data_IF_167424279285
#
_entry.id   IF_167424279285
#
_cell.length_a   1.000
_cell.length_b   1.000
_cell.length_c   1.000
_cell.angle_alpha   90.00
_cell.angle_beta   90.00
_cell.angle_gamma   90.00
#
_symmetry.space_group_name_H-M   'P 1'
#
loop_
_entity.id
_entity.type
_entity.pdbx_description
1 polymer ?
#
# COMPACT_ATOMS: atom_id res chain seq x y z
N UNK A 1 -15.45 6.11 23.68
CA UNK A 1 -14.18 5.72 23.94
C UNK A 1 -13.97 3.66 23.29
N UNK A 2 -13.63 3.99 21.70
CA UNK A 2 -14.26 1.98 22.13
C UNK A 2 -12.18 1.52 21.29
N UNK A 3 -11.72 1.00 21.95
CA UNK A 3 -10.39 0.67 21.88
C UNK A 3 -9.64 -0.05 20.77
N UNK A 4 -8.71 0.53 20.35
CA UNK A 4 -8.05 0.03 19.12
C UNK A 4 -7.14 -1.66 19.29
N UNK A 5 -8.57 -2.32 19.87
CA UNK A 5 -7.73 -3.69 19.98
C UNK A 5 -7.86 -4.74 18.93
N UNK A 6 -7.98 -4.55 17.65
CA UNK A 6 -8.28 -5.34 16.62
C UNK A 6 -7.15 -6.04 15.89
N UNK A 7 -6.04 -5.16 15.43
CA UNK A 7 -4.46 -4.97 14.87
C UNK A 7 -3.69 -4.80 15.69
N UNK A 8 -3.37 -5.35 16.50
CA UNK A 8 -1.79 -5.71 16.90
C UNK A 8 -0.98 -6.32 15.90
N UNK A 9 -0.31 -5.45 15.40
CA UNK A 9 1.03 -5.93 14.73
C UNK A 9 1.99 -6.49 15.96
N UNK A 10 2.28 -7.53 16.18
CA UNK A 10 3.09 -7.88 16.99
C UNK A 10 3.77 -9.00 15.61
N UNK A 11 5.30 -7.53 15.62
CA UNK A 11 6.32 -8.58 15.29
C UNK A 11 6.67 -10.19 16.73
N UNK A 12 6.33 -11.16 16.03
CA UNK A 12 6.97 -12.11 17.09
C UNK A 12 8.04 -11.98 17.06
N UNK A 13 8.04 -12.23 18.44
CA UNK A 13 10.03 -11.92 18.81
C UNK A 13 10.89 -12.39 18.25
N UNK A 14 11.84 -12.02 18.54
CA UNK A 14 13.67 -12.24 17.97
C UNK A 14 14.27 -13.44 18.05
N UNK A 15 13.32 -14.50 16.86
CA UNK A 15 13.73 -15.30 16.10
C UNK A 15 13.95 -15.06 15.15
N UNK A 16 15.58 -15.53 14.81
CA UNK A 16 16.52 -14.91 13.17
C UNK A 16 15.61 -15.95 12.19
N UNK A 17 14.13 -16.15 11.89
CA UNK A 17 13.95 -16.57 11.00
C UNK A 17 13.83 -15.78 9.78
N UNK A 18 14.91 -16.49 8.84
CA UNK A 18 15.37 -15.46 8.22
C UNK A 18 13.98 -15.07 7.14
N UNK A 19 14.36 -13.87 6.97
CA UNK A 19 13.09 -13.12 6.46
C UNK A 19 12.97 -13.63 5.18
N UNK A 20 11.83 -13.84 4.58
CA UNK A 20 11.41 -13.99 3.32
C UNK A 20 11.75 -13.09 2.36
N UNK A 21 12.67 -13.39 1.26
CA UNK A 21 12.86 -12.68 0.36
C UNK A 21 11.66 -12.38 -0.36
N UNK A 22 11.20 -10.66 -1.03
CA UNK A 22 10.49 -10.28 -1.72
C UNK A 22 10.21 -11.49 -3.07
N UNK A 23 11.38 -11.20 -3.77
CA UNK A 23 11.19 -11.95 -5.22
C UNK A 23 10.49 -13.87 -4.86
N UNK A 24 10.85 -14.30 -3.51
CA UNK A 24 9.74 -15.59 -3.09
C UNK A 24 7.98 -15.38 -2.55
N UNK A 25 7.96 -14.34 -2.10
CA UNK A 25 6.77 -13.61 -1.78
C UNK A 25 6.55 -13.28 -3.29
N UNK A 26 6.83 -13.41 -4.05
CA UNK A 26 6.58 -13.00 -5.47
C UNK A 26 5.59 -14.06 -6.31
N UNK A 27 6.57 -14.54 -6.26
CA UNK A 27 5.90 -15.78 -6.76
C UNK A 27 4.72 -16.61 -6.10
N UNK A 28 4.93 -16.91 -4.35
CA UNK A 28 4.01 -17.37 -4.47
C UNK A 28 2.85 -16.07 -4.55
N UNK A 29 2.57 -15.01 -4.27
CA UNK A 29 1.63 -14.52 -4.70
C UNK A 29 0.88 -14.62 -6.18
N UNK A 30 2.01 -15.10 -7.45
CA UNK A 30 1.45 -15.30 -9.00
C UNK A 30 0.48 -16.31 -8.51
N UNK A 31 0.66 -17.35 -7.83
CA UNK A 31 0.07 -18.57 -7.57
C UNK A 31 -1.08 -18.82 -6.57
N UNK A 32 -0.95 -17.94 -6.47
CA UNK A 32 -1.91 -17.49 -4.84
C UNK A 32 -3.56 -18.26 -5.27
N UNK A 33 -4.33 -18.93 -4.42
CA UNK A 33 -5.75 -19.15 -5.01
C UNK A 33 -6.61 -19.07 -3.82
N UNK A 34 -6.11 -18.15 -2.46
CA UNK A 34 -6.39 -18.58 -1.35
C UNK A 34 -8.22 -17.56 -1.40
N UNK A 35 -8.28 -17.07 -1.98
CA UNK A 35 -10.01 -15.96 -2.17
C UNK A 35 -10.26 -16.50 -3.78
N UNK A 36 -11.63 -15.76 -4.09
CA UNK A 36 -12.64 -15.92 -5.49
C UNK A 36 -11.75 -15.01 -6.45
N UNK A 37 -11.14 -13.77 -5.61
CA UNK A 37 -10.50 -13.02 -6.65
C UNK A 37 -9.19 -13.39 -7.75
N UNK A 38 -8.75 -14.57 -7.48
CA UNK A 38 -8.31 -15.47 -8.44
C UNK A 38 -8.81 -16.01 -9.81
N UNK A 39 -10.30 -16.48 -9.23
CA UNK A 39 -10.92 -16.41 -10.81
C UNK A 39 -11.37 -15.82 -12.07
N UNK A 40 -11.08 -14.32 -11.67
CA UNK A 40 -11.02 -13.26 -12.50
C UNK A 40 -10.24 -12.72 -12.84
N UNK A 41 -9.10 -12.53 -12.29
CA UNK A 41 -7.61 -11.95 -12.70
C UNK A 41 -7.17 -12.63 -13.54
N UNK A 42 -6.17 -11.57 -14.44
CA UNK A 42 -5.27 -12.21 -15.66
C UNK A 42 -3.75 -12.20 -14.65
N UNK A 43 -3.57 -11.60 -14.12
CA UNK A 43 -2.26 -11.72 -13.14
C UNK A 43 -2.50 -11.66 -12.05
N UNK A 44 -1.78 -12.16 -10.54
CA UNK A 44 -1.82 -11.26 -9.50
C UNK A 44 -0.71 -10.06 -9.66
N UNK A 45 -1.07 -9.26 -9.04
CA UNK A 45 0.35 -8.14 -8.60
C UNK A 45 1.29 -8.45 -7.62
N UNK A 46 2.05 -8.86 -7.26
CA UNK A 46 2.82 -8.50 -6.11
C UNK A 46 3.08 -7.69 -5.67
N UNK A 47 3.47 -6.19 -6.40
CA UNK A 47 4.22 -5.13 -6.11
C UNK A 47 5.39 -5.35 -7.02
N UNK A 48 6.33 -4.16 -7.14
CA UNK A 48 7.16 -3.49 -7.73
C UNK A 48 8.58 -2.69 -6.67
N UNK A 49 9.44 -2.34 -7.23
CA UNK A 49 10.42 -1.31 -6.17
C UNK A 49 11.77 -2.14 -5.84
N UNK A 50 12.75 -1.35 -5.29
CA UNK A 50 14.08 -1.88 -4.98
C UNK A 50 13.19 -2.39 -3.00
N UNK A 51 13.97 -3.61 -2.96
CA UNK A 51 13.87 -4.68 -1.74
C UNK A 51 14.52 -3.62 -0.37
N UNK A 52 15.31 -2.47 -0.73
CA UNK A 52 15.60 -1.50 0.43
C UNK A 52 15.35 0.11 0.32
N UNK A 53 14.42 -0.12 0.12
CA UNK A 53 13.87 1.47 -0.67
C UNK A 53 13.19 2.45 1.04
N UNK A 54 13.39 2.05 2.11
CA UNK A 54 13.00 2.48 3.12
C UNK A 54 11.60 2.86 3.46
N UNK A 55 10.86 2.89 1.49
CA UNK A 55 9.81 4.17 1.31
C UNK A 55 8.80 2.48 1.17
N UNK A 56 7.69 2.76 1.20
CA UNK A 56 6.47 1.81 1.06
C UNK A 56 5.58 2.67 1.13
N UNK A 57 4.58 2.26 -0.40
CA UNK A 57 3.55 3.00 -1.06
C UNK A 57 2.37 1.87 -1.31
N UNK A 58 1.55 2.12 -0.27
CA UNK A 58 0.25 0.86 -0.33
C UNK A 58 -1.25 1.06 -0.75
N UNK A 59 -1.34 1.24 -1.83
CA UNK A 59 -3.03 1.15 -2.61
C UNK A 59 -4.17 -0.08 -2.38
N UNK A 60 -5.20 0.23 -2.20
CA UNK A 60 -6.45 -0.96 -2.28
C UNK A 60 -5.92 -2.11 -2.99
N UNK A 61 -6.34 -2.13 -4.84
CA UNK A 61 -6.07 -3.18 -5.09
C UNK A 61 -5.88 -3.15 -6.99
N UNK A 62 -5.37 -3.78 -7.62
CA UNK A 62 -5.09 -3.43 -8.91
C UNK A 62 -6.15 -3.71 -10.04
N UNK A 63 -5.83 -2.38 -10.58
CA UNK A 63 -7.22 -2.30 -11.43
C UNK A 63 -7.10 -3.18 -12.77
N UNK A 64 -7.75 -2.75 -13.91
CA UNK A 64 -7.35 -3.62 -15.24
C UNK A 64 -6.43 -3.86 -15.84
N UNK A 65 -6.03 -2.18 -15.51
CA UNK A 65 -4.42 -2.31 -16.80
C UNK A 65 -3.41 -2.90 -15.82
N UNK A 66 -3.22 -3.23 -14.98
CA UNK A 66 -2.51 -3.44 -13.44
C UNK A 66 -2.54 -4.82 -13.60
N UNK A 67 -4.03 -5.81 -13.72
CA UNK A 67 -4.19 -6.95 -13.73
C UNK A 67 -3.19 -7.79 -15.36
N UNK A 68 -4.02 -6.83 -16.06
CA UNK A 68 -2.78 -6.61 -17.42
C UNK A 68 -1.48 -7.10 -17.44
N UNK A 69 -0.72 -5.90 -17.29
CA UNK A 69 0.88 -5.92 -16.98
C UNK A 69 0.97 -6.52 -15.70
N UNK A 70 0.60 -7.10 -14.77
CA UNK A 70 1.41 -7.79 -13.78
C UNK A 70 2.03 -6.87 -12.93
N UNK A 71 1.94 -5.54 -12.72
CA UNK A 71 2.32 -4.07 -11.99
C UNK A 71 1.85 -3.73 -12.04
N UNK A 72 2.15 -2.28 -10.37
CA UNK A 72 1.01 -1.81 -10.10
C UNK A 72 1.12 -0.67 -10.00
N UNK A 73 -0.18 0.14 -10.08
CA UNK A 73 -0.25 1.69 -10.70
C UNK A 73 -0.17 1.87 -11.88
N UNK A 74 0.25 1.03 -12.99
CA UNK A 74 0.51 1.43 -14.45
C UNK A 74 -0.73 1.80 -15.11
N UNK A 75 -1.59 1.98 -14.46
CA UNK A 75 -3.25 2.68 -15.41
C UNK A 75 -3.28 4.15 -14.74
N UNK A 76 -4.08 5.30 -14.78
CA UNK A 76 -4.56 6.61 -15.05
C UNK A 76 -4.27 7.16 -13.47
N UNK A 77 -4.65 6.39 -12.48
CA UNK A 77 -4.43 6.41 -10.99
C UNK A 77 -2.98 6.46 -10.94
N UNK A 78 -1.90 5.76 -11.60
CA UNK A 78 -0.80 5.07 -11.29
C UNK A 78 -0.13 6.59 -11.95
N UNK A 79 -0.45 7.16 -13.01
CA UNK A 79 0.18 7.86 -13.91
C UNK A 79 -0.05 9.28 -13.34
N UNK A 80 -1.01 9.72 -12.44
CA UNK A 80 -1.59 10.62 -11.71
C UNK A 80 -0.53 10.69 -10.40
N UNK A 81 -0.59 9.56 -9.61
CA UNK A 81 0.42 8.83 -8.73
C UNK A 81 1.89 9.38 -9.07
N UNK A 82 2.27 9.08 -10.25
CA UNK A 82 4.02 9.10 -10.51
C UNK A 82 4.00 10.57 -10.53
N UNK A 83 2.72 11.67 -11.19
CA UNK A 83 3.25 12.47 -11.71
C UNK A 83 3.09 13.68 -9.75
N UNK A 84 2.45 13.19 -9.32
CA UNK A 84 2.20 13.92 -7.71
C UNK A 84 3.35 13.62 -7.04
N UNK A 85 4.02 12.21 -7.06
CA UNK A 85 5.31 12.15 -6.42
C UNK A 85 6.39 12.54 -7.30
N UNK A 86 6.68 13.01 -8.04
CA UNK A 86 7.72 13.63 -9.12
C UNK A 86 7.32 15.42 -8.39
N UNK A 87 6.62 15.94 -8.72
CA UNK A 87 6.31 17.28 -8.12
C UNK A 87 6.84 17.28 -7.11
N UNK A 88 6.84 16.39 -5.87
CA UNK A 88 7.54 16.76 -4.57
C UNK A 88 9.21 15.91 -4.34
N UNK A 89 9.55 15.88 -5.66
CA UNK A 89 10.83 15.28 -5.61
C UNK A 89 10.81 14.30 -5.11
N UNK A 90 10.13 12.99 -5.50
CA UNK A 90 10.34 11.65 -4.86
C UNK A 90 10.27 10.77 -6.57
N UNK A 91 10.99 9.96 -6.65
CA UNK A 91 10.95 9.35 -7.83
C UNK A 91 10.18 8.17 -7.61
N UNK A 92 9.49 7.19 -8.51
CA UNK A 92 8.77 5.81 -8.15
C UNK A 92 9.63 4.59 -7.78
N UNK A 93 11.24 4.88 -8.64
CA UNK A 93 12.07 3.75 -8.72
C UNK A 93 12.61 3.77 -7.45
N UNK A 94 12.54 4.59 -6.35
CA UNK A 94 13.43 4.73 -5.08
C UNK A 94 12.12 3.84 -4.19
N UNK A 95 11.10 3.69 -4.17
CA UNK A 95 10.02 3.31 -3.44
C UNK A 95 9.47 1.77 -4.01
N UNK A 96 9.10 1.23 -3.08
CA UNK A 96 8.62 -0.57 -3.36
C UNK A 96 6.83 0.24 -3.32
N UNK A 97 6.23 -0.05 -4.31
CA UNK A 97 4.54 0.20 -4.64
C UNK A 97 3.62 -1.34 -4.39
N UNK A 98 3.12 -1.23 -3.81
CA UNK A 98 2.44 -2.39 -3.60
C UNK A 98 0.69 -2.22 -2.96
N UNK A 99 -0.31 -3.39 -3.66
CA UNK A 99 -1.75 -2.80 -2.62
C UNK A 99 -1.93 -4.34 -1.68
N UNK A 100 -2.94 -3.96 -0.78
CA UNK A 100 -3.44 -4.31 0.02
C UNK A 100 -4.14 -5.87 -0.35
N UNK A 101 -4.87 -5.63 -1.83
CA UNK A 101 -5.35 -6.95 -2.54
C UNK A 101 -4.48 -6.97 -3.52
N UNK A 102 -4.08 -8.63 -3.92
CA UNK A 102 -2.69 -8.91 -5.41
C UNK A 102 -3.66 -9.06 -6.54
N UNK A 103 -4.86 -9.21 -6.64
CA UNK A 103 -5.81 -9.61 -7.58
C UNK A 103 -6.69 -8.66 -8.24
N UNK A 104 -7.27 -8.45 -9.11
CA UNK A 104 -7.96 -7.51 -10.15
C UNK A 104 -9.50 -8.38 -9.54
N UNK A 105 -10.66 -7.62 -9.57
CA UNK A 105 -11.59 -7.76 -9.55
C UNK A 105 -12.97 -6.65 -9.54
N UNK A 106 -13.86 -7.05 -10.99
CA UNK A 106 -14.79 -5.70 -11.03
C UNK A 106 -15.66 -5.56 -9.67
N UNK A 107 -15.78 -4.11 -9.13
CA UNK A 107 -16.91 -4.27 -8.32
C UNK A 107 -15.75 -3.50 -6.93
N UNK A 108 -16.01 -3.04 -5.86
CA UNK A 108 -15.53 -3.07 -4.86
C UNK A 108 -15.08 -4.07 -3.91
N UNK A 109 -13.83 -4.06 -3.29
CA UNK A 109 -13.19 -4.71 -2.35
C UNK A 109 -14.24 -5.13 -1.13
N UNK A 110 -14.03 -6.60 -0.67
CA UNK A 110 -15.14 -7.01 0.30
C UNK A 110 -13.95 -7.33 1.74
N UNK A 111 -14.13 -7.19 2.81
CA UNK A 111 -13.49 -6.95 4.04
C UNK A 111 -13.18 -8.59 4.11
N UNK A 112 -14.35 -9.59 3.84
CA UNK A 112 -13.36 -11.26 3.62
C UNK A 112 -12.48 -11.24 3.18
N UNK A 113 -12.32 -10.73 1.63
CA UNK A 113 -11.32 -10.64 0.72
C UNK A 113 -9.94 -10.18 1.56
N UNK A 114 -9.83 -8.70 1.41
CA UNK A 114 -9.10 -8.10 2.57
C UNK A 114 -8.22 -9.08 3.87
N UNK A 115 -8.89 -9.86 4.51
CA UNK A 115 -8.44 -10.61 5.67
C UNK A 115 -7.51 -11.68 4.88
N UNK A 116 -8.58 -12.95 4.40
CA UNK A 116 -7.73 -13.50 3.48
C UNK A 116 -6.16 -13.19 2.79
N UNK A 117 -5.93 -12.00 1.74
CA UNK A 117 -4.81 -11.09 1.26
C UNK A 117 -3.73 -10.82 2.18
N UNK A 118 -4.53 -10.06 3.49
CA UNK A 118 -3.81 -9.24 4.17
C UNK A 118 -1.93 -9.49 4.70
N UNK A 119 -2.43 -11.33 4.73
CA UNK A 119 -0.84 -12.00 5.28
C UNK A 119 0.44 -11.68 4.59
N UNK A 120 0.09 -11.11 3.01
CA UNK A 120 0.75 -11.28 2.10
C UNK A 120 1.33 -9.41 2.15
N UNK A 121 0.50 -8.59 2.26
CA UNK A 121 0.74 -7.33 2.53
C UNK A 121 1.69 -7.20 3.88
N UNK A 122 1.53 -7.81 5.34
CA UNK A 122 2.42 -8.03 6.24
C UNK A 122 3.66 -8.55 6.09
N UNK A 123 3.49 -10.15 5.65
CA UNK A 123 4.69 -10.31 5.15
C UNK A 123 5.65 -9.93 4.32
N UNK A 124 5.40 -8.89 2.90
CA UNK A 124 6.01 -7.81 2.38
C UNK A 124 6.82 -6.31 3.37
N UNK A 125 5.78 -6.06 4.72
CA UNK A 125 6.22 -5.07 5.03
C UNK A 125 7.15 -5.44 6.30
N UNK A 126 7.09 -6.72 6.61
CA UNK A 126 8.41 -7.30 7.69
C UNK A 126 9.35 -7.60 6.60
N UNK A 127 9.40 -8.18 5.67
CA UNK A 127 10.70 -8.59 4.50
C UNK A 127 11.23 -7.03 4.22
N UNK A 128 10.52 -5.90 4.01
CA UNK A 128 10.97 -4.71 3.68
C UNK A 128 11.20 -3.51 4.56
N UNK A 129 10.67 -4.27 5.80
CA UNK A 129 11.21 -2.90 7.04
C UNK A 129 11.32 -1.62 6.94
N UNK A 130 10.20 -0.92 6.48
CA UNK A 130 9.95 0.42 5.65
C UNK A 130 9.52 1.45 6.90
N UNK A 131 10.68 2.44 7.19
CA UNK A 131 10.59 3.45 8.24
C UNK A 131 9.50 4.17 7.41
N UNK A 132 9.38 4.75 6.15
CA UNK A 132 8.14 5.38 5.98
C UNK A 132 7.08 4.54 4.78
N UNK A 133 5.78 4.99 5.39
CA UNK A 133 4.88 3.94 4.50
C UNK A 133 3.86 5.36 4.25
N UNK A 134 3.36 5.08 2.87
CA UNK A 134 2.26 6.06 2.45
C UNK A 134 0.62 4.98 2.07
N UNK A 135 -0.35 4.84 2.77
CA UNK A 135 -1.20 4.53 2.77
C UNK A 135 -2.40 5.54 2.21
N UNK A 136 -3.00 4.98 0.94
CA UNK A 136 -3.67 5.32 -0.51
C UNK A 136 -4.99 4.74 -0.19
N UNK A 137 -6.08 5.17 0.49
CA UNK A 137 -7.49 4.73 0.26
C UNK A 137 -7.99 4.05 1.14
N UNK A 138 -9.68 3.67 1.56
CA UNK A 138 -10.13 3.48 2.56
C UNK A 138 -9.70 1.76 3.11
N UNK A 139 -9.47 1.02 1.80
CA UNK A 139 -9.38 -0.27 2.41
C UNK A 139 -7.87 -0.73 2.28
N UNK A 140 -6.92 -0.04 2.29
CA UNK A 140 -5.49 -0.43 2.22
C UNK A 140 -5.53 0.33 3.90
N UNK A 141 -5.86 1.91 4.29
CA UNK A 141 -6.28 1.86 5.61
C UNK A 141 -7.02 0.94 6.39
N UNK A 142 -8.00 0.77 6.39
CA UNK A 142 -8.96 -0.27 7.28
C UNK A 142 -7.96 -1.74 7.47
N UNK A 143 -7.55 -2.74 6.07
CA UNK A 143 -6.49 -3.83 5.94
C UNK A 143 -5.75 -3.41 7.44
N UNK A 144 -4.83 -2.66 6.95
CA UNK A 144 -3.25 -2.28 7.73
C UNK A 144 -3.24 -1.89 8.91
N UNK A 145 -4.46 -0.64 9.46
CA UNK A 145 -4.73 0.53 10.28
C UNK A 145 -5.51 0.10 11.36
N UNK A 146 -7.04 -0.60 10.43
CA UNK A 146 -8.21 -0.49 11.37
C UNK A 146 -9.03 0.63 11.40
N UNK A 147 -8.67 1.45 10.14
CA UNK A 147 -9.46 2.76 10.10
C UNK A 147 -10.54 2.41 9.40
N UNK A 148 -11.47 2.53 10.30
CA UNK A 148 -13.27 2.37 9.46
C UNK A 148 -13.20 3.43 8.43
N UNK A 149 -13.47 4.70 8.75
CA UNK A 149 -13.60 5.84 7.99
C UNK A 149 -12.75 6.82 7.94
N UNK A 150 -12.33 7.24 6.39
CA UNK A 150 -11.11 8.08 5.82
C UNK A 150 -11.97 9.82 6.20
N UNK A 151 -11.82 10.19 7.49
CA UNK A 151 -12.04 11.55 8.17
C UNK A 151 -10.91 12.47 7.78
N UNK A 152 -10.75 13.81 7.81
CA UNK A 152 -9.55 14.66 8.41
C UNK A 152 -8.41 13.84 7.64
N UNK A 153 -8.48 13.77 6.67
CA UNK A 153 -6.95 13.89 5.40
C UNK A 153 -6.25 14.77 5.40
N UNK A 154 -5.41 14.57 5.14
CA UNK A 154 -4.35 13.30 5.56
C UNK A 154 -4.17 13.24 7.16
N UNK A 155 -3.90 12.13 7.66
CA UNK A 155 -3.38 11.93 8.93
C UNK A 155 -1.80 11.53 8.71
N UNK A 156 -1.04 11.44 9.84
CA UNK A 156 0.44 10.85 10.30
C UNK A 156 0.19 10.63 11.44
N UNK A 157 0.93 9.22 11.28
CA UNK A 157 0.99 7.97 12.45
C UNK A 157 1.81 7.75 13.03
N UNK A 158 2.90 7.50 13.84
CA UNK A 158 4.10 6.60 14.17
C UNK A 158 3.32 5.28 15.27
N UNK A 159 3.84 4.19 14.44
CA UNK A 159 3.20 2.82 14.58
C UNK A 159 4.22 2.17 14.73
N UNK A 160 4.98 1.57 16.01
CA UNK A 160 6.26 0.39 15.99
C UNK A 160 7.19 1.10 15.19
N UNK A 161 7.59 2.81 15.62
CA UNK A 161 8.42 3.31 15.23
C UNK A 161 8.71 4.04 13.78
N UNK A 162 7.78 3.36 13.14
CA UNK A 162 7.46 3.39 11.91
C UNK A 162 6.59 4.89 11.95
N UNK A 163 6.67 6.09 10.45
CA UNK A 163 5.55 6.60 9.93
C UNK A 163 4.76 5.96 8.75
N UNK A 164 3.60 6.71 9.39
CA UNK A 164 2.47 5.92 8.51
C UNK A 164 1.70 7.46 8.14
N UNK A 165 1.32 7.55 6.60
CA UNK A 165 1.09 8.71 5.71
C UNK A 165 -0.25 8.40 5.39
N UNK A 166 -1.53 8.31 5.61
CA UNK A 166 -2.38 8.25 5.62
C UNK A 166 -3.30 8.92 4.61
N UNK A 167 -3.39 8.97 3.06
CA UNK A 167 -4.32 9.76 2.54
C UNK A 167 -5.59 9.05 1.28
N UNK A 168 -6.25 9.83 1.07
CA UNK A 168 -7.21 9.11 0.16
C UNK A 168 -6.26 8.16 -1.19
N UNK A 169 -7.14 7.80 -1.75
CA UNK A 169 -6.89 6.91 -3.61
C UNK A 169 -6.61 7.84 -4.22
N UNK A 170 -5.30 7.63 -5.23
CA UNK A 170 -4.99 9.23 -6.58
C UNK A 170 -6.50 8.74 -7.48
N UNK A 171 -7.01 7.52 -7.56
CA UNK A 171 -8.57 7.19 -8.70
C UNK A 171 -9.83 8.27 -8.04
N UNK A 172 -9.36 8.89 -6.58
CA UNK A 172 -10.58 9.50 -5.81
C UNK A 172 -10.40 10.73 -5.96
N UNK A 173 -9.03 11.05 -6.27
CA UNK A 173 -8.59 12.42 -5.93
C UNK A 173 -8.42 12.73 -7.81
N UNK A 174 -8.52 12.10 -8.83
CA UNK A 174 -8.83 12.59 -10.04
C UNK A 174 -10.49 13.07 -9.99
N UNK A 175 -11.17 12.68 -9.44
CA UNK A 175 -12.94 12.79 -9.60
C UNK A 175 -12.98 13.88 -8.63
N UNK A 176 -12.35 13.80 -7.67
CA UNK A 176 -13.28 15.08 -6.41
C UNK A 176 -12.16 16.03 -6.30
N UNK A 177 -12.72 17.34 -6.15
CA UNK A 177 -11.51 18.55 -5.64
C UNK A 177 -11.05 18.22 -4.53
N UNK A 178 -11.61 18.04 -3.70
CA UNK A 178 -11.65 18.06 -2.08
C UNK A 178 -10.28 17.01 -1.95
N UNK A 179 -10.73 15.65 -2.73
CA UNK A 179 -9.87 14.80 -2.45
C UNK A 179 -8.62 14.80 -2.80
N UNK A 180 -8.42 15.76 -3.94
CA UNK A 180 -7.25 15.99 -4.77
C UNK A 180 -6.35 16.55 -3.97
N UNK A 181 -6.95 17.99 -2.91
CA UNK A 181 -6.03 18.76 -2.05
C UNK A 181 -6.02 17.31 -1.05
N UNK A 182 -6.63 17.08 -0.29
CA UNK A 182 -6.03 15.60 0.31
C UNK A 182 -5.16 14.86 -0.39
N UNK A 183 -4.91 14.23 -1.09
CA UNK A 183 -3.87 13.56 -1.67
C UNK A 183 -2.77 13.91 -2.12
N UNK A 184 -2.89 15.57 -2.50
CA UNK A 184 -1.30 16.35 -2.94
C UNK A 184 -0.37 16.50 -1.37
N UNK A 185 -1.79 16.99 -0.27
CA UNK A 185 -1.13 17.27 1.02
C UNK A 185 -0.25 16.03 1.42
N UNK A 186 -1.28 14.68 1.61
CA UNK A 186 -0.85 13.27 1.98
C UNK A 186 0.89 13.35 0.88
N UNK A 187 0.77 13.31 0.01
CA UNK A 187 1.75 13.27 -0.45
C UNK A 187 3.17 14.34 -0.67
N UNK A 188 2.81 15.57 0.09
CA UNK A 188 3.80 16.68 0.44
C UNK A 188 3.88 15.90 1.93
N UNK A 189 3.65 16.03 2.43
CA UNK A 189 3.47 15.06 3.94
C UNK A 189 4.62 14.15 3.87
N UNK A 190 4.88 13.06 3.11
CA UNK A 190 5.11 11.93 3.16
C UNK A 190 6.73 12.63 2.08
N UNK A 191 6.89 13.26 1.38
CA UNK A 191 8.22 14.06 0.56
C UNK A 191 8.86 14.91 2.05
N UNK A 192 7.88 15.30 2.46
CA UNK A 192 9.03 15.89 3.39
C UNK A 192 9.26 15.03 4.86
N UNK A 193 8.74 13.75 4.99
CA UNK A 193 9.23 12.70 5.87
C UNK A 193 9.96 12.40 5.26
N UNK A 194 9.70 11.72 4.32
CA UNK A 194 11.32 11.37 3.45
C UNK A 194 12.60 12.12 3.89
N UNK A 195 12.50 13.60 3.62
CA UNK A 195 13.58 14.10 3.26
C UNK A 195 14.52 13.90 5.05
N UNK A 196 13.48 14.42 5.88
CA UNK A 196 13.83 14.03 7.51
C UNK A 196 14.06 12.84 7.90
N UNK A 197 14.17 11.58 7.52
CA UNK A 197 14.60 10.08 7.36
C UNK A 197 15.96 9.98 6.44
N UNK A 198 16.02 11.10 5.78
CA UNK A 198 17.06 10.71 4.69
C UNK A 198 16.80 9.82 3.77
N UNK A 199 15.80 9.76 2.86
CA UNK A 199 15.70 8.56 2.35
C UNK A 199 14.88 8.92 0.54
N UNK A 200 15.56 10.38 0.66
CA UNK A 200 15.30 10.82 -0.97
C UNK A 200 16.39 9.95 -1.67
#
# INVERSE_FOLDING_TARGET
MAGLDGVRWKSKGNDPMEKISLEKLAKEIQYCRICERNLTRDRAVPGEGPPVSGMLLVGEAPGKKEDRAGSPFVGRSGKYLDKILLSNGLERNRMFITSVLKCYHPGSPKKHQLRKCLPWSLQQIDSLDPLLILIMGRWAAWALLGIEKLEDLPRVLTIDGKWWVVTCHPAAAMRFPRRNWEFRKGCSLFASKAAELDLR
#
